data_IF_158211074233
#
_entry.id   IF_158211074233
#
_cell.length_a   1.000
_cell.length_b   1.000
_cell.length_c   1.000
_cell.angle_alpha   90.00
_cell.angle_beta   90.00
_cell.angle_gamma   90.00
#
_symmetry.space_group_name_H-M   'P 1'
#
loop_
_entity.id
_entity.type
_entity.pdbx_description
1 polymer ?
#
# COMPACT_ATOMS: atom_id res chain seq x y z
N UNK A 1 0.03 -15.76 11.69
CA UNK A 1 0.00 -16.97 10.21
C UNK A 1 -0.11 -16.20 8.66
N UNK A 2 1.13 -16.04 8.45
CA UNK A 2 1.56 -15.73 7.15
C UNK A 2 0.67 -16.06 6.22
N UNK A 3 -0.72 -15.12 5.52
CA UNK A 3 -0.81 -15.79 4.72
C UNK A 3 -0.69 -15.03 3.25
N UNK A 4 -0.27 -15.63 2.13
CA UNK A 4 0.23 -15.10 0.93
C UNK A 4 -0.99 -15.03 -0.04
N UNK A 5 -0.68 -13.77 -0.60
CA UNK A 5 -2.52 -13.43 -1.17
C UNK A 5 -2.29 -12.31 -2.59
N UNK A 6 -2.20 -12.43 -3.75
CA UNK A 6 -2.50 -11.74 -4.83
C UNK A 6 -3.13 -10.31 -4.80
N UNK A 7 -2.45 -9.39 -4.54
CA UNK A 7 -3.32 -8.03 -4.85
C UNK A 7 -4.13 -8.11 -6.36
N UNK A 8 -5.60 -7.31 -6.00
CA UNK A 8 -6.53 -7.26 -7.42
C UNK A 8 -5.76 -6.40 -7.88
N UNK A 9 -5.41 -4.89 -7.74
CA UNK A 9 -4.82 -3.76 -8.28
C UNK A 9 -3.29 -3.98 -8.39
N UNK A 10 -2.16 -4.41 -8.10
CA UNK A 10 -0.86 -4.06 -8.23
C UNK A 10 -0.51 -5.70 -8.75
N UNK A 11 -1.67 -6.38 -8.66
CA UNK A 11 -1.51 -8.39 -9.12
C UNK A 11 -0.17 -8.57 -8.52
N UNK A 12 0.94 -8.15 -7.41
CA UNK A 12 1.58 -8.97 -7.11
C UNK A 12 1.40 -9.19 -5.40
N UNK A 13 2.42 -10.34 -5.18
CA UNK A 13 2.34 -11.53 -4.06
C UNK A 13 2.14 -10.44 -2.81
N UNK A 14 0.86 -10.60 -1.73
CA UNK A 14 1.16 -9.56 -0.53
C UNK A 14 0.96 -10.33 0.65
N UNK A 15 1.95 -10.37 1.48
CA UNK A 15 1.59 -10.94 2.76
C UNK A 15 0.59 -10.38 3.95
N UNK A 16 -0.05 -11.35 4.26
CA UNK A 16 -1.15 -10.34 4.75
C UNK A 16 -1.20 -11.71 6.63
N UNK A 17 -1.11 -10.82 7.57
CA UNK A 17 -0.82 -11.17 9.04
C UNK A 17 -2.30 -9.81 9.53
N UNK A 18 -2.34 -11.06 10.50
CA UNK A 18 -3.63 -10.61 11.04
C UNK A 18 -3.79 -10.49 12.77
N UNK A 19 -2.32 -10.79 12.76
CA UNK A 19 -1.98 -10.03 14.69
C UNK A 19 -1.93 -8.52 14.69
N UNK A 20 -1.66 -7.97 13.58
CA UNK A 20 -1.68 -6.21 13.22
C UNK A 20 -1.77 -5.44 12.11
N UNK A 21 -3.27 -5.93 11.80
CA UNK A 21 -3.81 -5.65 10.83
C UNK A 21 -3.66 -3.53 10.30
N UNK A 22 -2.90 -3.65 9.13
CA UNK A 22 -2.92 -2.42 8.17
C UNK A 22 -2.91 -2.62 7.37
N UNK A 23 -3.92 -1.77 6.66
CA UNK A 23 -4.54 -1.86 5.25
C UNK A 23 -3.92 -1.40 4.49
N UNK A 24 -3.83 -1.51 3.22
CA UNK A 24 -2.94 -0.72 1.90
C UNK A 24 -4.09 0.04 1.63
N UNK A 25 -3.55 1.53 1.39
CA UNK A 25 -4.73 2.89 0.99
C UNK A 25 -5.20 2.78 -0.23
N UNK A 26 -4.56 2.01 -1.22
CA UNK A 26 -4.95 1.58 -2.52
C UNK A 26 -5.88 0.33 -3.19
N UNK A 27 -5.41 -0.77 -2.15
CA UNK A 27 -6.00 -1.99 -2.65
C UNK A 27 -7.31 -2.54 -1.33
N UNK A 28 -6.78 -1.93 -0.60
CA UNK A 28 -7.76 -2.19 1.12
C UNK A 28 -7.46 -3.02 1.70
N UNK A 29 -6.55 -4.44 0.83
CA UNK A 29 -5.94 -5.84 1.16
C UNK A 29 -4.94 -5.55 2.93
N UNK A 30 -5.09 -6.07 3.68
CA UNK A 30 -4.81 -6.56 4.83
C UNK A 30 -3.33 -7.07 4.75
N UNK A 31 -2.23 -5.73 5.36
CA UNK A 31 -0.77 -5.81 5.06
C UNK A 31 0.17 -6.47 6.24
N UNK A 32 1.16 -7.88 6.04
CA UNK A 32 1.88 -7.69 7.12
C UNK A 32 2.95 -6.17 7.42
N UNK A 33 3.30 -5.83 8.28
CA UNK A 33 4.77 -4.68 8.62
C UNK A 33 6.04 -5.05 8.07
N UNK A 34 6.26 -6.35 7.87
CA UNK A 34 7.59 -6.80 7.12
C UNK A 34 8.04 -6.26 5.18
N UNK A 35 6.85 -6.36 4.96
CA UNK A 35 6.72 -6.54 3.51
C UNK A 35 5.65 -5.53 3.25
N UNK A 36 5.55 -4.07 3.33
CA UNK A 36 4.91 -3.12 2.79
C UNK A 36 5.98 -2.05 2.98
N UNK A 37 5.38 -0.84 1.54
CA UNK A 37 5.66 0.54 1.83
C UNK A 37 4.74 1.64 2.42
N UNK A 38 5.67 2.40 3.14
CA UNK A 38 5.05 3.43 3.91
C UNK A 38 5.37 4.85 3.49
N UNK A 39 4.51 5.50 3.02
CA UNK A 39 4.73 6.84 2.50
C UNK A 39 4.11 7.69 3.71
N UNK A 40 5.49 8.63 4.79
CA UNK A 40 5.05 9.29 5.80
C UNK A 40 4.38 11.01 5.09
N UNK A 41 3.46 11.02 5.30
CA UNK A 41 2.63 12.26 5.45
C UNK A 41 2.42 13.20 6.58
N UNK A 42 2.20 14.31 6.62
CA UNK A 42 2.34 15.55 7.40
C UNK A 42 1.16 14.97 8.21
N UNK A 43 -0.29 14.59 7.75
CA UNK A 43 -1.14 14.26 8.70
C UNK A 43 -1.46 12.95 9.07
N UNK A 44 -1.42 11.99 8.03
CA UNK A 44 -1.59 10.97 8.27
C UNK A 44 -0.68 9.81 7.11
N UNK A 45 0.16 9.03 7.72
CA UNK A 45 0.76 7.76 7.38
C UNK A 45 -0.33 7.13 6.06
N UNK A 46 0.13 6.92 4.75
CA UNK A 46 -0.10 6.24 3.79
C UNK A 46 0.79 4.56 4.21
N UNK A 47 0.03 3.40 4.21
CA UNK A 47 0.56 1.98 3.70
C UNK A 47 -0.27 1.12 2.69
N UNK A 48 1.08 1.20 2.18
CA UNK A 48 0.84 0.30 0.45
C UNK A 48 1.50 -1.30 0.79
N UNK A 49 0.69 -2.10 0.18
CA UNK A 49 1.10 -3.42 -0.06
C UNK A 49 2.46 -3.46 -0.56
N UNK A 50 2.79 -3.08 -1.26
CA UNK A 50 4.02 -3.64 -2.31
C UNK A 50 3.96 -2.34 -3.47
N UNK A 51 5.42 -2.24 -4.12
CA UNK A 51 5.76 -1.27 -4.65
C UNK A 51 4.94 -0.71 -6.01
N UNK A 52 3.82 -1.89 -6.45
CA UNK A 52 2.92 -1.59 -7.75
C UNK A 52 1.94 -0.87 -7.16
N UNK A 53 1.47 -0.90 -5.82
CA UNK A 53 0.45 -0.48 -5.80
C UNK A 53 1.04 1.20 -5.02
N UNK A 54 2.19 1.35 -4.30
CA UNK A 54 2.93 2.50 -4.56
C UNK A 54 2.61 3.41 -5.79
N UNK A 55 3.38 2.60 -6.59
CA UNK A 55 3.33 3.54 -7.91
C UNK A 55 2.46 4.12 -8.81
N UNK A 56 1.65 3.43 -8.69
CA UNK A 56 -0.19 3.33 -9.06
C UNK A 56 -0.50 4.38 -8.43
N UNK A 57 -0.30 4.64 -7.07
CA UNK A 57 -1.31 5.73 -6.25
C UNK A 57 0.06 6.97 -6.71
N UNK A 58 1.23 6.56 -6.85
CA UNK A 58 1.75 8.35 -6.99
C UNK A 58 1.66 8.61 -8.71
N UNK A 59 1.13 8.06 -9.40
CA UNK A 59 1.16 7.79 -10.96
C UNK A 59 -0.43 8.88 -10.83
N UNK A 60 -0.97 8.46 -9.99
CA UNK A 60 -2.17 9.25 -9.85
C UNK A 60 -2.52 10.38 -8.95
N UNK A 61 -1.83 10.71 -8.14
CA UNK A 61 -1.90 11.82 -7.13
C UNK A 61 -0.51 12.94 -7.65
N UNK A 62 0.21 12.25 -8.21
CA UNK A 62 1.52 13.67 -8.68
C UNK A 62 0.96 14.28 -10.07
N UNK A 63 -0.38 13.79 -10.89
CA UNK A 63 -1.10 14.16 -11.46
C UNK A 63 -1.52 15.42 -11.17
N UNK A 64 -2.02 15.54 -9.75
CA UNK A 64 -2.83 16.80 -8.73
C UNK A 64 -2.18 17.77 -8.06
N UNK A 65 -0.84 17.62 -8.26
CA UNK A 65 -0.14 19.03 -7.23
C UNK A 65 1.20 19.71 -8.15
N UNK A 66 0.97 20.56 -9.49
CA UNK A 66 1.86 21.14 -10.41
C UNK A 66 1.55 22.80 -10.18
N UNK A 67 1.61 22.99 -8.56
CA UNK A 67 1.10 24.37 -8.78
C UNK A 67 2.50 24.83 -8.18
N UNK A 68 3.78 25.63 -9.15
CA UNK A 68 4.94 26.64 -8.62
C UNK A 68 4.85 27.13 -10.08
#
# INVERSE_FOLDING_TARGET
MKKHKNCPICKQEVISDASKPMSCALCGMVIDHDNMILLVREADPLYFCLHGCYEKYFSINETGDVKK
#
